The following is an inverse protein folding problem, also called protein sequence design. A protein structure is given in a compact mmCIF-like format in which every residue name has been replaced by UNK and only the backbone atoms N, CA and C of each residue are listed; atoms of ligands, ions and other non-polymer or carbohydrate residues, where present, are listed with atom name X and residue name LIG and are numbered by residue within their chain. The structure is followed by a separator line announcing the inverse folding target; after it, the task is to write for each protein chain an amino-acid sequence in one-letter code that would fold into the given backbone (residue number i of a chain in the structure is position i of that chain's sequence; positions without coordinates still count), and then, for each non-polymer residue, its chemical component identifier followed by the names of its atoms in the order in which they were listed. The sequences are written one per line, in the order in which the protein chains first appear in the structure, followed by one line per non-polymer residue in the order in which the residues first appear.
data_IF_508484750477
#
_entry.id   IF_508484750477
#
_cell.length_a   1.000
_cell.length_b   1.000
_cell.length_c   1.000
_cell.angle_alpha   90.00
_cell.angle_beta   90.00
_cell.angle_gamma   90.00
#
_symmetry.space_group_name_H-M   'P 1'
#
loop_
_entity.id
_entity.type
_entity.pdbx_description
1 polymer ?
#
# COMPACT_ATOMS: atom_id res chain seq x y z
N UNK A 1 -33.84 25.31 -7.10
CA UNK A 1 -33.34 24.82 -7.53
C UNK A 1 -32.60 25.61 -8.85
N UNK A 2 -31.67 25.25 -9.14
CA UNK A 2 -30.55 25.58 -10.13
C UNK A 2 -29.83 24.78 -11.01
N UNK A 3 -30.08 24.07 -11.97
CA UNK A 3 -28.97 23.37 -13.17
C UNK A 3 -27.83 24.38 -13.14
N UNK A 4 -27.18 23.73 -12.86
CA UNK A 4 -25.72 24.06 -12.75
C UNK A 4 -25.36 23.25 -14.25
N UNK A 5 -25.50 23.77 -15.49
CA UNK A 5 -25.55 22.98 -17.06
C UNK A 5 -23.71 22.17 -16.94
N UNK A 6 -23.90 20.51 -17.53
CA UNK A 6 -22.60 20.21 -17.09
C UNK A 6 -21.65 21.19 -18.08
N UNK A 7 -20.50 20.97 -17.21
CA UNK A 7 -18.91 21.17 -18.02
C UNK A 7 -18.41 19.66 -18.12
N UNK A 8 -18.61 19.30 -19.44
CA UNK A 8 -18.00 17.92 -19.86
C UNK A 8 -17.19 17.31 -18.69
N UNK A 9 -17.28 15.62 -18.99
CA UNK A 9 -16.42 14.98 -18.14
C UNK A 9 -14.95 15.25 -18.51
N UNK A 10 -14.30 16.20 -17.90
CA UNK A 10 -12.53 16.52 -18.02
C UNK A 10 -12.07 17.62 -17.99
N UNK A 11 -12.97 18.86 -17.70
CA UNK A 11 -12.96 19.70 -17.36
C UNK A 11 -12.46 19.90 -15.71
N UNK A 12 -12.80 18.83 -14.64
CA UNK A 12 -12.27 18.70 -13.61
C UNK A 12 -10.81 18.41 -13.39
N UNK A 13 -10.39 18.14 -14.00
CA UNK A 13 -8.85 17.03 -14.14
C UNK A 13 -7.57 18.26 -14.45
N UNK A 14 -8.49 19.31 -14.73
CA UNK A 14 -7.51 20.86 -15.23
C UNK A 14 -7.47 21.60 -14.31
N UNK A 15 -8.35 21.49 -12.72
CA UNK A 15 -8.34 22.11 -11.79
C UNK A 15 -7.41 21.84 -10.84
N UNK A 16 -6.34 22.20 -10.38
CA UNK A 16 -5.22 21.98 -9.72
C UNK A 16 -6.25 21.94 -8.54
N UNK A 17 -6.48 21.24 -7.44
CA UNK A 17 -7.23 21.30 -6.04
C UNK A 17 -8.08 20.50 -5.74
N UNK A 18 -8.78 20.00 -6.97
CA UNK A 18 -9.66 18.53 -6.53
C UNK A 18 -8.86 17.16 -6.82
N UNK A 19 -8.16 17.31 -5.63
CA UNK A 19 -7.63 15.98 -4.70
C UNK A 19 -8.83 15.67 -3.83
N UNK A 20 -10.07 15.48 -3.82
CA UNK A 20 -10.80 14.48 -3.37
C UNK A 20 -9.89 13.64 -3.12
N UNK A 21 -9.39 13.25 -1.47
CA UNK A 21 -9.04 12.31 -1.73
C UNK A 21 -9.75 10.96 -1.81
N UNK A 22 -8.91 10.11 -1.97
CA UNK A 22 -9.69 8.58 -3.12
C UNK A 22 -10.78 7.94 -1.49
N UNK A 23 -11.62 8.14 -1.73
CA UNK A 23 -12.83 7.85 -0.77
C UNK A 23 -12.28 6.13 -0.45
N UNK A 24 -11.49 5.64 0.30
CA UNK A 24 -11.51 4.29 1.34
C UNK A 24 -11.83 3.30 0.90
N UNK A 25 -11.76 2.83 -0.53
CA UNK A 25 -12.32 1.39 -0.93
C UNK A 25 -11.21 0.66 -0.20
N UNK A 26 -11.51 -0.09 1.19
CA UNK A 26 -10.66 -0.22 2.09
C UNK A 26 -10.41 -1.72 1.62
N UNK A 27 -9.19 -1.93 1.33
CA UNK A 27 -8.59 -3.18 0.62
C UNK A 27 -8.95 -3.83 2.06
N UNK A 28 -9.82 -5.27 1.68
CA UNK A 28 -9.93 -5.82 3.04
C UNK A 28 -8.27 -6.71 3.14
N UNK A 29 -8.34 -6.07 4.96
CA UNK A 29 -7.11 -6.27 5.57
C UNK A 29 -7.08 -7.67 6.41
N UNK A 30 -6.15 -8.35 5.90
CA UNK A 30 -6.18 -10.21 6.79
C UNK A 30 -5.20 -9.62 7.56
N UNK A 31 -5.56 -10.23 9.05
CA UNK A 31 -3.90 -10.56 9.65
C UNK A 31 -3.50 -12.18 9.27
N UNK A 32 -2.04 -11.93 9.55
CA UNK A 32 -1.32 -13.09 8.74
C UNK A 32 -0.19 -13.19 9.66
N UNK A 33 -0.10 -14.74 9.87
CA UNK A 33 1.32 -14.93 10.93
C UNK A 33 2.11 -14.56 9.98
N UNK A 34 3.38 -14.22 11.22
CA UNK A 34 4.75 -13.21 10.59
C UNK A 34 5.55 -14.87 9.93
N UNK A 35 5.51 -15.92 10.43
CA UNK A 35 5.91 -16.77 10.12
C UNK A 35 5.39 -17.49 8.52
N UNK A 36 4.76 -17.34 8.12
CA UNK A 36 3.99 -17.21 6.88
C UNK A 36 4.35 -16.03 5.61
N UNK A 37 5.14 -15.19 6.14
CA UNK A 37 5.52 -14.40 5.41
C UNK A 37 6.76 -14.51 4.93
N UNK A 38 7.40 -15.12 3.12
CA UNK A 38 8.67 -15.02 2.79
C UNK A 38 9.16 -13.78 2.58
N UNK A 39 10.45 -13.48 2.26
CA UNK A 39 10.80 -11.77 1.25
C UNK A 39 10.95 -12.54 0.13
N UNK A 40 10.14 -10.93 -1.01
CA UNK A 40 9.96 -10.90 -2.05
C UNK A 40 11.11 -11.54 -2.61
N UNK A 41 11.06 -12.44 -3.80
CA UNK A 41 12.48 -12.59 -4.73
C UNK A 41 12.52 -12.18 -5.86
N UNK A 42 11.78 -11.02 -5.88
CA UNK A 42 11.98 -9.72 -7.02
C UNK A 42 12.13 -8.89 -6.11
N UNK A 43 12.55 -8.85 -4.90
CA UNK A 43 13.04 -7.24 -4.32
C UNK A 43 13.77 -6.46 -5.18
N UNK A 44 13.47 -5.08 -5.32
CA UNK A 44 14.02 -4.06 -5.86
C UNK A 44 15.19 -3.12 -5.39
N UNK A 45 14.76 -3.25 -3.99
CA UNK A 45 15.50 -2.64 -3.24
C UNK A 45 16.22 -3.59 -2.35
N UNK A 46 17.72 -3.65 -2.77
CA UNK A 46 18.81 -4.47 -2.19
C UNK A 46 19.83 -3.88 -1.49
N UNK A 47 19.37 -2.68 -0.81
CA UNK A 47 20.29 -2.27 0.19
C UNK A 47 19.27 -1.70 1.27
N UNK A 48 19.74 -1.88 2.38
CA UNK A 48 18.64 -0.84 3.44
C UNK A 48 19.48 -0.47 4.49
N UNK A 49 19.33 0.96 5.07
CA UNK A 49 20.08 1.18 6.01
C UNK A 49 19.40 1.23 7.61
N UNK A 50 21.02 0.74 8.19
CA UNK A 50 20.43 0.10 9.31
C UNK A 50 19.91 0.70 10.42
N UNK A 51 20.22 2.37 10.43
CA UNK A 51 19.81 3.46 11.18
C UNK A 51 18.39 3.47 11.17
N UNK A 52 18.10 3.73 9.74
CA UNK A 52 16.90 3.86 9.64
C UNK A 52 15.55 2.22 9.82
N UNK A 53 15.91 1.41 9.97
CA UNK A 53 15.85 0.30 10.29
C UNK A 53 15.01 -0.09 11.22
N UNK A 54 16.32 0.50 12.25
CA UNK A 54 16.13 0.34 14.02
C UNK A 54 14.86 1.75 14.01
N UNK A 55 15.40 2.73 13.60
CA UNK A 55 13.66 4.14 13.45
C UNK A 55 12.23 3.44 13.17
N UNK A 56 12.66 2.58 11.91
CA UNK A 56 11.22 1.75 11.55
C UNK A 56 10.77 0.55 12.62
N UNK A 57 11.65 -0.18 13.23
CA UNK A 57 11.20 -0.87 14.41
C UNK A 57 10.22 -0.41 15.42
N UNK A 58 11.44 0.78 16.46
CA UNK A 58 10.70 1.41 17.46
C UNK A 58 9.72 2.50 17.02
N UNK A 59 9.21 2.76 15.63
CA UNK A 59 8.12 3.50 15.34
C UNK A 59 6.98 2.41 15.23
N UNK A 60 7.06 1.22 14.58
CA UNK A 60 6.17 0.02 14.85
C UNK A 60 5.61 -0.56 16.16
N UNK A 61 6.68 -1.08 17.40
CA UNK A 61 6.56 -0.74 18.56
C UNK A 61 5.89 0.16 18.77
N UNK A 62 6.03 0.80 18.59
CA UNK A 62 4.80 2.45 19.59
C UNK A 62 3.64 2.54 19.14
N UNK A 63 3.42 2.37 17.86
CA UNK A 63 2.26 2.70 16.27
C UNK A 63 1.82 1.00 15.96
N UNK A 64 2.44 0.37 16.01
CA UNK A 64 2.00 -0.87 15.19
C UNK A 64 2.28 -0.39 13.69
N UNK A 65 1.57 -1.48 13.01
CA UNK A 65 1.98 -1.05 11.25
C UNK A 65 0.89 -0.60 11.05
N UNK A 66 1.44 0.70 10.74
CA UNK A 66 -0.05 2.01 10.17
C UNK A 66 -0.46 1.63 8.80
N UNK A 67 0.48 1.17 7.85
CA UNK A 67 0.22 0.71 6.12
C UNK A 67 0.09 -0.68 6.13
N UNK A 68 -1.29 -1.49 6.13
CA UNK A 68 -1.22 -3.08 5.77
C UNK A 68 0.49 -3.09 4.72
N UNK A 69 0.10 -4.41 4.35
CA UNK A 69 1.55 -5.01 3.51
C UNK A 69 0.59 -5.62 3.00
N UNK A 70 1.08 -5.23 1.44
CA UNK A 70 0.96 -6.49 0.37
C UNK A 70 1.67 -7.40 0.03
N UNK A 71 0.73 -8.91 0.09
CA UNK A 71 1.52 -9.99 0.25
C UNK A 71 0.57 -10.85 -1.12
N UNK A 72 1.38 -11.85 -1.48
CA UNK A 72 0.27 -12.59 -2.26
C UNK A 72 0.76 -13.64 -1.65
N UNK A 73 -0.19 -14.94 -1.30
CA UNK A 73 -0.37 -16.72 -1.46
C UNK A 73 1.03 -16.70 -2.00
N UNK A 74 2.02 -17.52 -1.64
CA UNK A 74 2.54 -18.35 -2.05
C UNK A 74 2.76 -19.53 -2.84
N UNK A 75 2.22 -19.21 -3.75
CA UNK A 75 2.05 -20.22 -5.24
C UNK A 75 2.99 -20.74 -5.34
N UNK A 76 3.89 -21.76 -4.35
CA UNK A 76 4.98 -22.69 -4.48
C UNK A 76 4.87 -23.14 -6.05
N UNK A 77 6.30 -22.83 -6.19
CA UNK A 77 7.05 -23.71 -7.44
C UNK A 77 6.90 -24.93 -7.13
N UNK A 78 5.96 -25.45 -7.47
CA UNK A 78 5.45 -27.04 -6.94
C UNK A 78 6.74 -27.69 -8.46
N UNK A 79 7.68 -28.26 -7.61
CA UNK A 79 8.79 -28.54 -8.65
C UNK A 79 9.70 -28.12 -9.58
N UNK A 80 10.67 -27.77 -8.30
CA UNK A 80 12.40 -27.99 -8.83
C UNK A 80 12.88 -28.43 -6.96
N UNK A 81 13.28 -29.64 -7.17
CA UNK A 81 14.52 -30.37 -6.77
C UNK A 81 15.73 -29.61 -7.52
#
# INVERSE_FOLDING_TARGET
MARKGGLGRGLGALIPGDEQPARDERVPVTEVPIGDVVPNPKQPRTVMDESKLLELTDSILTYGIIQPLLVMEDVGHDGQR
#
